data_IF_048720534819
#
_entry.id   IF_048720534819
#
_cell.length_a   1.000
_cell.length_b   1.000
_cell.length_c   1.000
_cell.angle_alpha   90.00
_cell.angle_beta   90.00
_cell.angle_gamma   90.00
#
_symmetry.space_group_name_H-M   'P 1'
#
loop_
_entity.id
_entity.type
_entity.pdbx_description
1 polymer ?
#
# COMPACT_ATOMS: atom_id res chain seq x y z
N UNK A 1 -4.91 -25.39 23.51
CA UNK A 1 -6.09 -24.26 23.26
C UNK A 1 -5.99 -23.38 22.51
N UNK A 2 -6.88 -23.46 21.15
CA UNK A 2 -6.69 -22.72 20.16
C UNK A 2 -7.05 -20.93 20.46
N UNK A 3 -8.25 -20.84 21.40
CA UNK A 3 -8.53 -19.50 22.08
C UNK A 3 -6.87 -18.52 22.74
N UNK A 4 -6.29 -19.49 22.90
CA UNK A 4 -4.86 -18.92 23.47
C UNK A 4 -4.12 -18.10 22.65
N UNK A 5 -4.21 -19.08 21.34
CA UNK A 5 -3.33 -18.44 19.70
C UNK A 5 -3.82 -17.11 19.41
N UNK A 6 -5.49 -17.06 19.42
CA UNK A 6 -5.91 -16.07 19.00
C UNK A 6 -6.22 -14.99 19.42
N UNK A 7 -5.88 -15.13 20.76
CA UNK A 7 -5.70 -13.91 22.10
C UNK A 7 -4.81 -13.27 21.73
N UNK A 8 -3.26 -14.23 20.99
CA UNK A 8 -1.79 -13.48 20.57
C UNK A 8 -2.03 -12.44 19.31
N UNK A 9 -2.92 -13.32 18.46
CA UNK A 9 -3.03 -13.01 16.81
C UNK A 9 -3.71 -11.91 17.06
N UNK A 10 -4.66 -11.25 17.71
CA UNK A 10 -5.52 -10.52 17.54
C UNK A 10 -4.87 -9.16 17.66
N UNK A 11 -3.93 -8.94 18.05
CA UNK A 11 -3.35 -7.78 18.65
C UNK A 11 -2.20 -7.65 16.75
N UNK A 12 -1.68 -8.23 16.45
CA UNK A 12 -1.22 -7.95 14.74
C UNK A 12 -2.51 -8.20 13.93
N UNK A 13 -3.27 -8.35 13.90
CA UNK A 13 -5.02 -8.15 13.55
C UNK A 13 -5.41 -6.79 13.30
N UNK A 14 -5.22 -6.69 14.40
CA UNK A 14 -5.69 -4.82 14.73
C UNK A 14 -5.04 -3.85 14.53
N UNK A 15 -3.55 -4.42 14.13
CA UNK A 15 -2.35 -3.07 13.92
C UNK A 15 -2.79 -3.50 12.43
N UNK A 16 -2.45 -4.28 11.82
CA UNK A 16 -2.11 -4.20 10.34
C UNK A 16 -4.00 -3.76 9.95
N UNK A 17 -4.93 -3.99 10.35
CA UNK A 17 -6.20 -3.16 9.90
C UNK A 17 -6.43 -1.97 9.89
N UNK A 18 -5.90 -1.17 11.28
CA UNK A 18 -6.16 0.15 10.90
C UNK A 18 -4.65 0.44 9.98
N UNK A 19 -3.80 -0.36 9.87
CA UNK A 19 -2.72 0.37 9.18
C UNK A 19 -2.92 0.29 7.48
N UNK A 20 -3.94 -0.80 7.25
CA UNK A 20 -4.77 -0.62 5.64
C UNK A 20 -5.71 0.25 5.57
N UNK A 21 -6.42 0.42 6.76
CA UNK A 21 -7.61 1.76 6.70
C UNK A 21 -7.62 2.73 6.57
N UNK A 22 -6.50 3.54 6.80
CA UNK A 22 -5.40 4.64 7.35
C UNK A 22 -4.94 4.79 5.89
N UNK A 23 -4.06 3.55 4.89
CA UNK A 23 -3.79 4.00 3.58
C UNK A 23 -4.68 4.15 3.22
N UNK A 24 -5.47 3.36 2.80
CA UNK A 24 -6.81 3.03 1.89
C UNK A 24 -7.69 4.75 1.79
N UNK A 25 -7.48 5.17 3.32
CA UNK A 25 -8.44 6.70 3.43
C UNK A 25 -7.76 7.62 2.40
N UNK A 26 -6.57 7.85 2.60
CA UNK A 26 -5.41 7.96 2.44
C UNK A 26 -5.09 8.19 0.47
N UNK A 27 -5.46 7.27 0.07
CA UNK A 27 -5.35 7.10 -1.08
C UNK A 27 -6.66 7.56 -1.77
N UNK A 28 -6.66 8.61 -2.63
CA UNK A 28 -7.89 9.18 -3.57
C UNK A 28 -7.61 8.78 -4.82
N UNK A 29 -7.31 7.63 -5.48
CA UNK A 29 -8.03 6.92 -6.61
C UNK A 29 -8.17 5.68 -6.65
N UNK A 30 -8.39 4.65 -7.95
CA UNK A 30 -8.96 3.42 -8.20
C UNK A 30 -7.48 3.00 -8.89
N UNK A 31 -6.90 1.71 -8.70
CA UNK A 31 -6.26 1.44 -8.40
C UNK A 31 -5.95 -0.37 -8.43
N UNK A 32 -5.96 -1.35 -9.04
CA UNK A 32 -6.29 -2.69 -8.74
C UNK A 32 -6.95 -3.46 -7.92
N UNK A 33 -7.00 -3.65 -6.78
CA UNK A 33 -7.25 -4.05 -5.60
C UNK A 33 -8.13 -2.83 -4.57
N UNK A 34 -7.50 -1.54 -5.36
CA UNK A 34 -8.36 -0.64 -4.15
C UNK A 34 -9.10 -0.02 -5.02
N UNK A 35 -10.65 0.27 -4.46
CA UNK A 35 -11.51 0.69 -5.58
C UNK A 35 -12.24 1.59 -4.08
N UNK A 36 -12.46 2.54 -5.39
CA UNK A 36 -13.21 3.78 -4.55
C UNK A 36 -14.43 4.48 -5.28
N UNK A 37 -15.66 4.46 -5.15
CA UNK A 37 -16.94 5.02 -5.88
C UNK A 37 -16.45 6.70 -5.65
N UNK A 38 -15.97 7.08 -4.65
CA UNK A 38 -15.91 8.66 -4.57
C UNK A 38 -13.93 9.10 -5.20
N UNK A 39 -14.00 8.10 -5.78
CA UNK A 39 -12.14 8.34 -6.60
C UNK A 39 -12.14 7.27 -7.76
N UNK A 40 -12.69 6.68 -8.99
CA UNK A 40 -12.85 5.55 -9.53
C UNK A 40 -12.16 6.04 -10.21
N UNK A 41 -11.43 6.64 -10.76
CA UNK A 41 -10.35 6.85 -11.70
C UNK A 41 -8.81 6.54 -11.33
N UNK A 42 -8.35 6.06 -12.50
CA UNK A 42 -6.61 6.57 -11.70
C UNK A 42 -6.41 8.11 -11.77
N UNK A 43 -5.33 8.32 -10.68
CA UNK A 43 -4.67 9.56 -10.53
C UNK A 43 -2.94 9.33 -10.67
N UNK A 44 -2.57 9.54 -12.25
CA UNK A 44 -1.18 9.08 -12.11
C UNK A 44 -0.34 10.05 -11.67
N UNK A 45 -0.45 11.10 -11.63
CA UNK A 45 0.15 12.46 -11.29
C UNK A 45 0.97 12.40 -9.81
N UNK A 46 -0.34 12.25 -8.98
CA UNK A 46 -0.36 12.07 -7.94
C UNK A 46 0.26 10.46 -7.24
N UNK A 47 -0.49 9.46 -7.45
CA UNK A 47 -0.78 7.69 -7.24
C UNK A 47 0.07 7.30 -7.57
N UNK A 48 0.77 7.87 -8.70
CA UNK A 48 1.11 6.92 -10.18
C UNK A 48 2.75 7.23 -10.00
N UNK A 49 3.09 7.95 -9.17
CA UNK A 49 4.79 7.75 -8.78
C UNK A 49 4.90 7.49 -7.11
N UNK A 50 4.05 7.05 -6.59
CA UNK A 50 4.66 6.63 -5.00
C UNK A 50 3.83 5.48 -4.27
N UNK A 51 4.23 4.89 -3.61
CA UNK A 51 3.90 3.68 -2.59
C UNK A 51 3.03 4.47 -0.81
N UNK A 52 2.45 4.01 -1.38
CA UNK A 52 1.36 4.27 0.57
C UNK A 52 2.64 3.54 1.49
N UNK A 53 3.35 3.88 2.25
CA UNK A 53 3.88 3.86 3.81
C UNK A 53 3.67 3.72 4.69
N UNK A 54 3.10 3.02 5.55
CA UNK A 54 2.44 3.09 7.22
C UNK A 54 3.38 2.54 8.02
N UNK A 55 3.93 3.01 9.20
CA UNK A 55 4.63 2.73 9.92
C UNK A 55 4.24 2.86 11.58
N UNK A 56 4.32 2.23 12.66
CA UNK A 56 4.18 2.34 13.70
C UNK A 56 5.13 2.54 14.60
N UNK A 57 5.29 3.90 15.37
CA UNK A 57 6.14 4.56 16.12
C UNK A 57 6.20 3.97 17.24
N UNK A 58 7.22 4.12 17.86
CA UNK A 58 7.49 4.02 19.17
C UNK A 58 6.52 3.85 20.68
N UNK A 59 5.98 4.92 20.19
CA UNK A 59 4.74 5.70 21.14
C UNK A 59 3.35 4.90 20.82
N UNK A 60 3.08 3.97 19.90
CA UNK A 60 2.32 3.04 19.68
C UNK A 60 1.38 3.69 18.08
N UNK A 61 1.57 5.25 18.04
CA UNK A 61 0.70 6.01 17.10
C UNK A 61 1.19 5.28 15.37
N UNK A 62 0.30 5.62 14.39
CA UNK A 62 0.61 5.08 13.27
C UNK A 62 1.07 6.71 12.43
N UNK A 63 2.36 6.18 11.66
CA UNK A 63 2.56 7.37 11.07
C UNK A 63 2.51 6.81 9.33
N UNK A 64 2.01 7.44 9.06
CA UNK A 64 1.54 7.89 7.55
C UNK A 64 2.44 8.66 6.51
N UNK A 65 2.66 8.01 5.74
CA UNK A 65 3.51 8.82 4.56
C UNK A 65 3.85 8.28 3.15
N UNK A 66 4.32 8.88 1.97
CA UNK A 66 4.29 7.81 1.18
C UNK A 66 6.48 8.02 0.42
N UNK A 67 6.18 6.86 -0.07
CA UNK A 67 7.55 6.48 -0.66
C UNK A 67 8.00 7.08 -2.39
N UNK A 68 8.65 7.53 -2.83
CA UNK A 68 8.69 7.20 -4.75
C UNK A 68 8.62 5.92 -5.55
N UNK A 69 7.87 5.60 -5.77
CA UNK A 69 7.51 4.54 -6.79
C UNK A 69 9.45 4.21 -7.43
N UNK A 70 9.86 3.23 -7.31
CA UNK A 70 11.25 2.72 -7.78
C UNK A 70 10.58 2.72 -9.64
N UNK A 71 11.81 2.92 -9.97
CA UNK A 71 12.03 3.11 -11.51
C UNK A 71 12.42 1.91 -11.93
N UNK A 72 11.73 1.26 -13.56
CA UNK A 72 12.07 -0.19 -13.53
C UNK A 72 13.35 0.16 -13.87
N UNK A 73 14.26 -0.72 -14.05
CA UNK A 73 15.58 -0.43 -14.61
C UNK A 73 15.45 -1.01 -15.85
N UNK A 74 16.26 0.06 -17.30
CA UNK A 74 16.07 -0.38 -18.64
C UNK A 74 16.21 -1.55 -18.90
N UNK A 75 16.89 -2.57 -18.55
CA UNK A 75 17.40 -3.92 -19.12
C UNK A 75 15.58 -4.69 -19.04
N UNK A 76 15.21 -4.53 -17.92
CA UNK A 76 13.69 -5.15 -16.92
C UNK A 76 12.83 -5.00 -17.91
N UNK A 77 12.93 -2.89 -18.33
CA UNK A 77 11.75 -2.54 -18.93
C UNK A 77 11.64 -2.93 -20.65
N UNK A 78 12.94 -3.14 -21.43
CA UNK A 78 12.96 -3.92 -22.41
C UNK A 78 12.45 -5.15 -22.69
N UNK A 79 12.53 -5.83 -21.57
CA UNK A 79 11.88 -7.13 -21.60
C UNK A 79 10.33 -7.24 -21.63
N UNK A 80 9.88 -6.39 -20.90
CA UNK A 80 8.44 -6.10 -20.96
C UNK A 80 8.06 -5.47 -21.76
N UNK A 81 8.48 -4.55 -22.54
CA UNK A 81 7.95 -3.55 -23.65
C UNK A 81 8.27 -4.38 -24.78
N UNK A 82 8.53 -5.78 -25.08
CA UNK A 82 9.22 -6.27 -26.17
C UNK A 82 10.34 -6.17 -27.13
N UNK A 83 11.46 -5.27 -26.23
CA UNK A 83 12.15 -4.67 -27.30
C UNK A 83 13.67 -5.18 -27.43
N UNK A 84 13.61 -6.80 -27.00
CA UNK A 84 14.37 -8.17 -27.75
C UNK A 84 13.68 -8.30 -29.15
N UNK A 85 14.45 -7.73 -29.94
CA UNK A 85 15.02 -8.53 -31.51
C UNK A 85 16.12 -9.80 -31.32
#
# INVERSE_FOLDING_TARGET
>A
NPGWHLCKDLKSMLIVSEAIARCAHQREESRGAHSRVDFPKYNDEVWGTVNSVISKNSSGGMNLSTSPLPQMPEELKKIVEGGYE
#
